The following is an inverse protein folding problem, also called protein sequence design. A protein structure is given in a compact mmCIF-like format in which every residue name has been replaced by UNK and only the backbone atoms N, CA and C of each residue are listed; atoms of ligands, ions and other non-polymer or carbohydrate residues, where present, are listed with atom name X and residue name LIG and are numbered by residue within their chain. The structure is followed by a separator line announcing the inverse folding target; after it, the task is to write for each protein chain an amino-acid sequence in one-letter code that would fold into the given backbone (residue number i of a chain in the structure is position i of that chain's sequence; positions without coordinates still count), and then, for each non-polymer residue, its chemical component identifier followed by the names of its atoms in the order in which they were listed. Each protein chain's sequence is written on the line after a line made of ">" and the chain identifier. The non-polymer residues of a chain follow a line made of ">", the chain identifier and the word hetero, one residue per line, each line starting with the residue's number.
data_IF_876101761425
#
_entry.id   IF_876101761425
#
_cell.length_a   1.000
_cell.length_b   1.000
_cell.length_c   1.000
_cell.angle_alpha   90.00
_cell.angle_beta   90.00
_cell.angle_gamma   90.00
#
_symmetry.space_group_name_H-M   'P 1'
#
loop_
_entity.id
_entity.type
_entity.pdbx_description
1 polymer ?
#
# COMPACT_ATOMS: atom_id res chain seq x y z
N UNK A 1 3.97 -5.01 -20.11
CA UNK A 1 3.36 -6.59 -19.48
C UNK A 1 2.06 -6.76 -19.40
N UNK A 2 0.93 -6.35 -21.14
CA UNK A 2 -0.19 -6.26 -21.21
C UNK A 2 -0.79 -6.52 -20.36
N UNK A 3 -1.92 -5.98 -19.51
CA UNK A 3 -3.14 -6.86 -18.82
C UNK A 3 -2.10 -7.16 -17.11
N UNK A 4 -1.40 -7.55 -16.81
CA UNK A 4 -0.83 -8.26 -16.00
C UNK A 4 -0.11 -7.43 -14.93
N UNK A 5 0.73 -6.66 -15.77
CA UNK A 5 1.81 -5.63 -14.80
C UNK A 5 3.20 -6.60 -14.12
N UNK A 6 3.43 -6.41 -13.22
CA UNK A 6 4.25 -7.01 -12.67
C UNK A 6 3.95 -7.18 -11.58
N UNK A 7 3.86 -8.40 -10.81
CA UNK A 7 3.41 -8.59 -9.07
C UNK A 7 4.46 -8.70 -8.83
N UNK A 8 4.82 -8.38 -7.63
CA UNK A 8 5.54 -8.53 -6.98
C UNK A 8 5.51 -9.80 -6.17
N UNK A 9 7.04 -10.46 -5.86
CA UNK A 9 7.59 -11.35 -4.82
C UNK A 9 6.69 -11.61 -3.19
N UNK A 10 6.87 -10.26 -3.15
CA UNK A 10 6.30 -9.48 -1.35
C UNK A 10 5.21 -8.48 -1.70
N UNK A 11 3.53 -8.88 -1.79
CA UNK A 11 2.68 -7.73 -1.53
C UNK A 11 2.45 -7.10 -0.48
N UNK A 12 3.00 -5.95 -0.31
CA UNK A 12 2.56 -5.00 0.64
C UNK A 12 0.60 -4.54 1.00
N UNK A 13 0.21 -4.46 1.76
CA UNK A 13 -1.09 -3.67 2.40
C UNK A 13 -1.28 -2.76 1.40
N UNK A 14 -1.87 -2.90 -0.12
CA UNK A 14 -2.40 -1.90 -0.59
C UNK A 14 -4.07 -1.42 -1.32
N UNK A 15 -4.47 -0.02 -1.05
CA UNK A 15 -6.06 -0.57 -1.11
C UNK A 15 -6.34 -0.32 -2.68
N UNK A 16 -5.51 -0.55 -3.80
CA UNK A 16 -5.83 -0.65 -5.41
C UNK A 16 -5.67 -1.89 -5.02
N UNK A 17 -6.57 -2.78 -6.25
CA UNK A 17 -6.56 -3.58 -7.04
C UNK A 17 -6.02 -3.31 -8.19
N UNK A 18 -5.00 -4.17 -8.76
CA UNK A 18 -4.73 -4.17 -10.17
C UNK A 18 -5.70 -4.16 -11.49
N UNK A 19 -6.99 -5.05 -11.04
CA UNK A 19 -8.15 -5.03 -12.20
C UNK A 19 -8.20 -3.88 -11.64
N UNK A 20 -8.91 -3.34 -11.23
CA UNK A 20 -9.54 -1.66 -11.20
C UNK A 20 -8.74 -0.15 -11.94
N UNK A 21 -7.28 -0.70 -11.73
CA UNK A 21 -6.69 0.32 -11.38
C UNK A 21 -5.40 0.08 -12.56
N UNK A 22 -5.36 0.33 -13.95
CA UNK A 22 -4.15 0.15 -14.81
C UNK A 22 -4.60 -0.01 -16.69
N UNK A 23 -3.76 -0.25 -17.46
CA UNK A 23 -4.10 -0.97 -18.43
C UNK A 23 -5.23 -1.64 -18.76
N UNK A 24 -5.44 -2.40 -17.49
CA UNK A 24 -6.15 -3.46 -17.66
C UNK A 24 -7.65 -3.35 -17.36
N UNK A 25 -7.88 -2.00 -16.96
CA UNK A 25 -9.63 -1.65 -16.35
C UNK A 25 -9.78 -0.84 -18.10
N UNK A 26 -8.90 -0.43 -18.78
CA UNK A 26 -9.62 0.10 -20.13
C UNK A 26 -10.24 -0.80 -20.93
N UNK A 27 -11.32 -0.79 -21.43
CA UNK A 27 -12.18 -1.84 -22.45
C UNK A 27 -11.75 -1.67 -23.58
N UNK A 28 -10.79 -1.14 -24.13
CA UNK A 28 -10.25 -1.23 -25.34
C UNK A 28 -8.79 -1.83 -25.23
N UNK A 29 -8.47 -2.43 -24.33
CA UNK A 29 -6.83 -2.80 -23.87
C UNK A 29 -6.63 -3.96 -24.71
N UNK A 30 -5.76 -3.81 -25.71
CA UNK A 30 -5.42 -5.46 -26.48
C UNK A 30 -5.07 -6.65 -25.67
N UNK A 31 -5.89 -7.51 -25.74
CA UNK A 31 -5.34 -9.04 -25.02
C UNK A 31 -3.93 -9.12 -24.79
N UNK A 32 -3.52 -9.62 -23.94
CA UNK A 32 -2.19 -10.48 -23.75
C UNK A 32 -1.78 -11.72 -24.60
N UNK A 33 -0.62 -11.16 -24.70
CA UNK A 33 0.09 -12.45 -25.97
C UNK A 33 1.40 -12.89 -24.89
N UNK A 34 1.68 -14.15 -25.27
CA UNK A 34 3.15 -14.31 -24.74
C UNK A 34 3.95 -14.59 -26.24
N UNK A 35 5.46 -14.16 -26.59
CA UNK A 35 5.98 -14.84 -27.30
C UNK A 35 7.79 -15.53 -27.02
N UNK A 36 8.18 -16.54 -28.02
CA UNK A 36 8.83 -17.32 -27.13
C UNK A 36 9.95 -16.13 -26.29
N UNK A 37 10.15 -16.97 -25.56
CA UNK A 37 11.18 -16.52 -24.58
C UNK A 37 12.87 -15.69 -25.21
N UNK A 38 13.30 -14.92 -24.93
CA UNK A 38 14.78 -14.82 -25.30
C UNK A 38 15.53 -15.60 -24.95
N UNK A 39 17.02 -15.92 -25.31
CA UNK A 39 17.79 -16.92 -24.70
C UNK A 39 18.34 -16.25 -23.34
N UNK A 40 18.51 -15.65 -22.22
CA UNK A 40 19.14 -15.22 -21.02
C UNK A 40 19.65 -16.30 -20.27
N UNK A 41 20.86 -15.61 -19.33
CA UNK A 41 21.00 -16.25 -18.33
C UNK A 41 20.46 -15.61 -16.96
N UNK A 42 19.78 -16.80 -16.28
CA UNK A 42 19.02 -16.02 -14.78
C UNK A 42 20.73 -15.98 -13.66
N UNK A 43 20.35 -14.82 -13.01
CA UNK A 43 20.92 -15.01 -12.14
C UNK A 43 20.50 -15.71 -11.21
N UNK A 44 21.25 -16.55 -9.81
CA UNK A 44 20.68 -17.19 -9.09
C UNK A 44 20.79 -16.78 -7.64
N UNK A 45 20.90 -15.10 -7.44
CA UNK A 45 21.29 -14.64 -6.15
C UNK A 45 19.91 -14.23 -5.87
N UNK A 46 18.38 -14.23 -6.18
CA UNK A 46 17.28 -14.54 -5.84
C UNK A 46 16.93 -15.75 -6.32
N UNK A 47 16.69 -16.57 -5.24
CA UNK A 47 15.89 -18.15 -5.10
C UNK A 47 14.91 -18.14 -3.83
N UNK A 48 14.20 -19.27 -4.33
CA UNK A 48 13.03 -19.55 -3.50
C UNK A 48 12.95 -19.66 -1.85
N UNK A 49 14.21 -20.03 -1.82
CA UNK A 49 14.71 -20.14 -0.33
C UNK A 49 14.73 -18.84 0.57
N UNK A 50 15.39 -17.72 -0.36
CA UNK A 50 15.96 -16.38 -0.02
C UNK A 50 14.30 -15.93 -0.01
N UNK A 51 13.12 -15.46 -1.08
CA UNK A 51 11.90 -15.18 -0.77
C UNK A 51 11.51 -15.39 0.00
N UNK A 52 11.02 -17.05 0.40
CA UNK A 52 10.26 -17.49 1.82
C UNK A 52 10.92 -17.03 2.74
N UNK A 53 12.11 -17.07 3.23
CA UNK A 53 12.74 -16.47 4.28
C UNK A 53 12.40 -14.75 4.87
N UNK A 54 12.45 -14.07 3.66
CA UNK A 54 12.31 -12.58 3.61
C UNK A 54 11.07 -12.16 3.89
N UNK A 55 9.74 -12.66 3.12
CA UNK A 55 8.18 -13.57 3.13
C UNK A 55 8.08 -13.52 4.24
N UNK A 56 8.94 -14.82 5.60
CA UNK A 56 8.71 -14.81 6.38
C UNK A 56 8.95 -13.89 7.40
N UNK A 57 9.97 -12.71 7.59
CA UNK A 57 10.39 -12.17 8.31
C UNK A 57 9.46 -10.90 7.79
N UNK A 58 9.21 -10.90 6.94
CA UNK A 58 7.70 -9.47 6.53
C UNK A 58 6.50 -10.25 7.44
N UNK A 59 5.85 -10.97 7.43
CA UNK A 59 4.95 -11.71 7.54
C UNK A 59 4.76 -11.22 9.58
N UNK A 60 6.76 -11.50 9.92
CA UNK A 60 6.63 -11.82 11.57
C UNK A 60 6.23 -9.85 11.71
N UNK A 61 7.04 -9.24 11.21
CA UNK A 61 6.92 -7.74 11.12
C UNK A 61 5.21 -7.64 11.10
N UNK A 62 4.39 -7.78 10.21
CA UNK A 62 3.19 -7.47 10.41
C UNK A 62 1.87 -7.49 11.55
N UNK A 63 2.92 -8.78 12.18
CA UNK A 63 2.04 -9.23 13.56
C UNK A 63 2.65 -8.31 14.50
N UNK A 64 3.50 -7.53 14.33
CA UNK A 64 4.28 -6.85 15.48
C UNK A 64 4.25 -5.42 15.26
N UNK A 65 4.62 -5.27 14.32
CA UNK A 65 4.73 -3.51 13.88
C UNK A 65 3.69 -2.75 14.22
N UNK A 66 3.64 -1.96 14.55
CA UNK A 66 1.54 -1.23 14.85
C UNK A 66 1.74 -0.16 13.22
N UNK A 67 2.37 0.17 12.81
CA UNK A 67 2.60 1.14 11.67
C UNK A 67 2.22 0.36 10.03
N UNK A 68 2.52 -0.82 10.22
CA UNK A 68 2.22 -1.61 8.91
C UNK A 68 0.34 -2.77 9.53
N UNK A 69 0.13 -2.90 10.71
CA UNK A 69 -1.64 -2.60 11.05
C UNK A 69 -2.23 -1.72 10.62
N UNK A 70 -2.16 -0.29 10.85
CA UNK A 70 -2.80 0.45 10.77
C UNK A 70 -3.14 0.74 8.84
N UNK A 71 -1.57 0.68 8.26
CA UNK A 71 -1.40 0.48 6.96
C UNK A 71 -2.17 -0.46 6.49
N UNK A 72 -2.63 -1.89 6.81
CA UNK A 72 -3.55 -2.95 6.08
C UNK A 72 -4.90 -2.77 6.60
N UNK A 73 -5.28 -1.78 7.73
CA UNK A 73 -6.17 -1.48 7.93
C UNK A 73 -6.93 -0.25 7.09
N UNK A 74 -6.20 0.69 7.21
CA UNK A 74 -6.31 1.71 5.90
C UNK A 74 -6.67 0.98 4.70
N UNK A 75 -5.70 0.13 4.21
CA UNK A 75 -6.38 -0.32 2.70
C UNK A 75 -6.97 -0.67 2.67
N UNK A 76 -7.95 -2.05 4.00
CA UNK A 76 -9.16 -2.29 3.80
C UNK A 76 -10.43 -1.67 3.91
N UNK A 77 -10.40 -0.46 4.85
CA UNK A 77 -11.41 0.67 4.58
C UNK A 77 -11.59 1.54 3.85
N UNK A 78 -10.28 1.58 2.89
CA UNK A 78 -10.28 2.34 1.61
C UNK A 78 -11.23 1.41 0.87
N UNK A 79 -11.16 0.18 0.84
CA UNK A 79 -11.46 -0.94 -0.41
C UNK A 79 -12.89 -0.81 0.07
N UNK A 80 -13.26 -1.28 1.53
CA UNK A 80 -14.92 -0.52 1.71
C UNK A 80 -15.62 0.16 1.10
N UNK A 81 -14.99 1.61 1.43
CA UNK A 81 -15.10 2.77 1.33
C UNK A 81 -15.89 3.11 -0.79
N UNK A 82 -15.10 2.35 -0.99
CA UNK A 82 -14.68 2.18 -2.68
C UNK A 82 -16.19 1.49 -2.92
N UNK A 83 -15.98 0.24 -2.63
CA UNK A 83 -17.10 -0.57 -2.52
C UNK A 83 -18.29 -0.04 -2.39
N UNK A 84 -18.58 1.01 -1.17
CA UNK A 84 -19.93 1.94 -1.34
C UNK A 84 -20.16 2.45 -2.73
N UNK A 85 -21.04 2.41 -3.35
CA UNK A 85 -21.40 3.49 -4.45
C UNK A 85 -22.72 4.33 -3.88
N UNK A 86 -23.39 3.53 -2.66
CA UNK A 86 -24.12 4.41 -2.18
C UNK A 86 -24.25 5.39 -0.92
N UNK A 87 -24.62 6.51 -1.06
CA UNK A 87 -24.55 8.12 -0.27
C UNK A 87 -25.79 8.35 0.19
N UNK A 88 -26.04 8.05 1.43
CA UNK A 88 -27.28 8.67 2.06
C UNK A 88 -27.53 10.34 1.99
N UNK A 89 -28.28 10.59 2.14
CA UNK A 89 -29.12 11.72 1.66
C UNK A 89 -29.67 12.46 3.01
N UNK A 90 -30.11 11.39 3.88
CA UNK A 90 -29.84 12.14 5.18
C UNK A 90 -28.90 13.24 6.33
N UNK A 91 -29.23 14.36 5.84
CA UNK A 91 -28.16 15.25 6.81
C UNK A 91 -27.77 14.56 8.46
N UNK A 92 -28.70 14.02 8.75
CA UNK A 92 -28.42 13.28 10.23
C UNK A 92 -26.87 12.14 10.30
N UNK A 93 -27.39 11.47 9.49
CA UNK A 93 -26.27 10.22 9.23
C UNK A 93 -25.41 10.76 8.34
N UNK A 94 -25.50 11.38 7.76
CA UNK A 94 -24.32 11.99 7.27
C UNK A 94 -23.13 12.92 8.47
N UNK A 95 -23.69 13.87 9.13
CA UNK A 95 -23.33 14.12 10.08
C UNK A 95 -22.53 13.48 10.96
N UNK A 96 -22.95 12.32 11.57
CA UNK A 96 -22.65 11.17 11.82
C UNK A 96 -21.16 10.30 11.60
N UNK A 97 -21.76 9.81 10.19
CA UNK A 97 -20.41 9.96 9.69
C UNK A 97 -19.24 10.52 9.54
N UNK A 98 -19.47 11.70 9.17
CA UNK A 98 -18.47 12.82 9.43
C UNK A 98 -18.07 12.90 10.82
N UNK A 99 -18.56 12.84 11.81
CA UNK A 99 -18.05 13.18 13.23
C UNK A 99 -17.46 11.73 13.95
N UNK A 100 -17.73 10.82 13.31
CA UNK A 100 -16.90 9.13 13.69
C UNK A 100 -15.56 9.28 12.20
N UNK A 101 -15.63 9.78 11.92
CA UNK A 101 -14.58 9.63 10.55
C UNK A 101 -13.19 11.05 11.16
N UNK A 102 -13.96 11.79 11.57
CA UNK A 102 -13.06 12.44 12.87
C UNK A 102 -12.84 12.20 13.85
N UNK A 103 -13.64 11.35 14.65
CA UNK A 103 -12.72 11.07 15.74
C UNK A 103 -11.66 9.95 15.29
N UNK A 104 -11.95 9.02 14.33
CA UNK A 104 -11.24 8.49 14.01
C UNK A 104 -9.76 8.96 13.27
N UNK A 105 -9.45 10.00 12.86
CA UNK A 105 -8.51 10.97 12.15
C UNK A 105 -7.60 11.56 12.94
N UNK A 106 -8.15 11.97 14.39
CA UNK A 106 -7.92 12.54 15.60
C UNK A 106 -7.03 11.64 16.67
N UNK A 107 -7.77 10.29 16.61
CA UNK A 107 -7.41 9.19 17.39
C UNK A 107 -6.12 8.94 16.59
N UNK A 108 -5.64 8.82 15.16
CA UNK A 108 -4.55 8.47 14.60
C UNK A 108 -3.66 8.97 15.17
N UNK A 109 -4.20 10.86 14.51
CA UNK A 109 -2.90 12.02 14.80
C UNK A 109 -2.62 11.96 15.90
N UNK A 110 -3.18 11.98 17.07
CA UNK A 110 -2.54 11.60 18.74
C UNK A 110 -1.89 10.67 18.51
N UNK A 111 -1.97 9.22 18.36
CA UNK A 111 -0.94 7.74 18.09
C UNK A 111 0.42 8.48 17.34
N UNK A 112 -0.12 9.05 16.37
CA UNK A 112 1.09 9.38 16.15
C UNK A 112 2.12 10.62 16.34
N UNK A 113 1.74 11.42 17.37
CA UNK A 113 2.38 11.95 18.33
C UNK A 113 2.58 13.64 17.22
N UNK A 114 1.36 13.88 16.87
CA UNK A 114 0.86 15.11 15.96
C UNK A 114 -0.17 15.85 16.74
N UNK A 115 -0.51 16.22 18.01
CA UNK A 115 -1.41 16.59 18.74
C UNK A 115 -1.05 18.19 18.63
N UNK A 116 -0.16 18.88 17.47
CA UNK A 116 -0.49 20.17 16.89
C UNK A 116 0.07 20.53 15.26
N UNK A 117 -1.09 20.19 14.58
CA UNK A 117 -0.92 20.96 13.25
C UNK A 117 -2.40 21.46 12.70
N UNK A 118 -2.14 22.49 12.46
CA UNK A 118 -3.09 23.45 12.04
C UNK A 118 -3.66 23.16 10.84
N UNK A 119 -5.21 23.31 10.38
CA UNK A 119 -5.36 23.62 9.18
C UNK A 119 -4.60 23.57 7.75
N UNK A 120 -4.63 22.16 6.94
CA UNK A 120 -3.85 22.15 5.80
C UNK A 120 -4.07 24.04 4.69
N UNK A 121 -2.96 24.23 4.32
CA UNK A 121 -3.66 25.17 3.02
C UNK A 121 -3.70 24.65 2.10
N UNK A 122 -5.10 25.25 1.25
CA UNK A 122 -5.57 24.54 0.08
C UNK A 122 -4.37 24.95 -1.26
N UNK A 123 -3.09 24.22 -1.15
CA UNK A 123 -2.47 24.39 -2.44
C UNK A 123 -1.49 23.25 -2.51
N UNK A 124 -1.39 22.68 -4.03
CA UNK A 124 -0.78 21.06 -3.85
C UNK A 124 0.71 21.52 -3.45
N UNK A 125 1.02 21.04 -2.15
CA UNK A 125 2.44 21.39 -1.95
C UNK A 125 3.18 19.75 -1.99
N UNK A 126 4.22 20.00 -2.44
CA UNK A 126 5.70 19.47 -2.56
C UNK A 126 5.56 18.59 -1.46
N UNK A 127 6.07 17.33 -1.23
CA UNK A 127 5.96 16.83 0.54
C UNK A 127 7.36 17.14 0.58
N UNK A 128 7.14 17.64 2.31
CA UNK A 128 8.03 17.84 2.76
C UNK A 128 9.16 16.84 3.45
N UNK A 129 10.43 17.21 4.06
CA UNK A 129 11.39 16.02 4.03
C UNK A 129 10.72 15.46 5.34
N UNK A 130 10.14 16.23 6.08
CA UNK A 130 9.67 15.22 7.38
C UNK A 130 8.54 14.57 6.75
N UNK A 131 7.16 14.65 6.00
CA UNK A 131 7.11 13.94 5.62
C UNK A 131 7.43 12.54 4.26
N UNK A 132 8.55 12.39 3.92
CA UNK A 132 9.25 11.67 3.68
C UNK A 132 10.14 10.93 3.77
N UNK A 133 9.60 11.63 6.06
CA UNK A 133 10.64 10.24 6.72
C UNK A 133 9.35 9.24 7.20
N UNK A 134 7.91 9.47 6.59
CA UNK A 134 6.98 8.92 7.28
C UNK A 134 5.91 7.56 6.14
N UNK A 135 6.98 7.60 4.98
CA UNK A 135 6.35 6.58 4.02
C UNK A 135 6.91 4.86 4.59
N UNK A 136 5.58 4.44 5.19
CA UNK A 136 5.76 3.32 5.50
C UNK A 136 6.27 2.07 4.80
N UNK A 137 5.52 2.78 2.93
CA UNK A 137 6.11 1.38 2.17
C UNK A 137 7.86 1.31 1.72
N UNK A 138 8.56 2.79 1.88
CA UNK A 138 9.84 3.16 1.54
C UNK A 138 10.26 2.34 2.89
N UNK A 139 10.08 2.93 4.27
CA UNK A 139 10.15 1.99 5.02
C UNK A 139 10.54 0.47 5.53
N UNK A 140 9.56 0.07 4.83
CA UNK A 140 9.45 -1.28 5.23
C UNK A 140 10.21 -2.30 3.94
N UNK A 141 9.75 -1.14 2.45
CA UNK A 141 10.97 -1.58 1.41
C UNK A 141 12.42 -1.68 1.62
N UNK A 142 13.11 -0.78 2.21
CA UNK A 142 14.41 -1.16 3.12
C UNK A 142 14.94 -1.91 4.28
N UNK A 143 13.72 -2.39 4.98
CA UNK A 143 14.04 -3.53 5.98
C UNK A 143 13.67 -4.68 4.66
N UNK A 144 12.72 -5.10 3.81
CA UNK A 144 12.44 -6.03 3.06
C UNK A 144 14.17 -6.11 2.17
N UNK A 145 14.98 -5.42 1.34
CA UNK A 145 15.94 -5.20 1.18
C UNK A 145 17.48 -5.21 1.93
N UNK A 146 17.65 -4.72 2.97
CA UNK A 146 18.30 -5.28 4.34
C UNK A 146 18.38 -7.00 4.72
N UNK A 147 16.81 -7.79 4.59
CA UNK A 147 16.67 -8.83 4.94
C UNK A 147 17.14 -9.55 3.74
N UNK A 148 16.53 -9.13 2.69
CA UNK A 148 17.62 -9.79 1.60
C UNK A 148 19.09 -10.14 1.43
N UNK A 149 19.85 -8.84 1.64
CA UNK A 149 21.06 -8.52 1.99
C UNK A 149 21.88 -9.42 2.84
N UNK A 150 21.11 -9.47 4.02
CA UNK A 150 21.58 -10.25 5.53
C UNK A 150 21.01 -12.47 4.58
N UNK A 151 20.39 -12.37 3.96
CA UNK A 151 20.05 -13.53 3.53
C UNK A 151 20.62 -14.15 2.54
N UNK A 152 21.82 -13.43 1.76
CA UNK A 152 22.38 -13.50 0.61
C UNK A 152 24.22 -13.93 1.38
N UNK A 153 24.24 -13.02 2.41
CA UNK A 153 25.90 -13.03 3.03
C UNK A 153 25.69 -14.08 4.16
#
# INVERSE_FOLDING_TARGET
>A
TQHKGVVPDIELPSAFNPDEFGESSEPSALPWDEIAPARFVSSKEVNDAVISRVAAKYKDRMKSDQTLKDLAQDAEDQKKARKNTVVSLQEVKRKKERDDAEVKRLARLKFEGKAEVQEKPKTPATPTASEARKDTYLKEGARILADFIASVG
#
